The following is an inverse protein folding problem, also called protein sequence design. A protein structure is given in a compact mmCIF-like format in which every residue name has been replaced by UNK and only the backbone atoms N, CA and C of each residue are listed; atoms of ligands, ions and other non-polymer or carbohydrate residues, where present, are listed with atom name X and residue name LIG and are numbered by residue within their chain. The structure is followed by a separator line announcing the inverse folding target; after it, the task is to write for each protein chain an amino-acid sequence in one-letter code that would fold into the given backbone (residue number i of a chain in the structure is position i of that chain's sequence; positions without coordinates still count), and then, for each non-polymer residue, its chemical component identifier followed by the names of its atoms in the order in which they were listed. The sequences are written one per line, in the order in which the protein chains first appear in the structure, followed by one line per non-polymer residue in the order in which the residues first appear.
data_IF_256506477985
#
_entry.id   IF_256506477985
#
_cell.length_a   1.000
_cell.length_b   1.000
_cell.length_c   1.000
_cell.angle_alpha   90.00
_cell.angle_beta   90.00
_cell.angle_gamma   90.00
#
_symmetry.space_group_name_H-M   'P 1'
#
loop_
_entity.id
_entity.type
_entity.pdbx_description
1 polymer ?
#
# COMPACT_ATOMS: atom_id res chain seq x y z
N UNK A 1 0.29 0.85 -30.44
CA UNK A 1 -0.57 1.31 -29.06
C UNK A 1 0.10 1.21 -28.06
N UNK A 2 0.56 2.09 -26.88
CA UNK A 2 1.32 1.87 -25.72
C UNK A 2 -0.24 1.07 -24.87
N UNK A 3 0.52 -0.06 -24.24
CA UNK A 3 -0.56 -0.64 -23.36
C UNK A 3 -0.26 0.08 -21.68
N UNK A 4 -0.93 1.24 -21.77
CA UNK A 4 -0.91 1.63 -20.55
C UNK A 4 -2.03 1.40 -19.85
N UNK A 5 -1.99 0.23 -19.28
CA UNK A 5 -3.46 -0.59 -18.42
C UNK A 5 -3.52 0.46 -17.62
N UNK A 6 -5.04 1.14 -17.79
CA UNK A 6 -5.64 2.75 -16.96
C UNK A 6 -5.81 1.65 -15.64
N UNK A 7 -5.29 1.96 -14.27
CA UNK A 7 -4.85 1.24 -13.20
C UNK A 7 -4.74 -0.16 -12.67
N UNK A 8 -3.22 -0.05 -13.08
CA UNK A 8 -2.49 -1.53 -12.63
C UNK A 8 -3.07 -2.90 -13.49
N UNK A 9 -4.16 -3.23 -13.32
CA UNK A 9 -4.58 -4.60 -13.84
C UNK A 9 -6.09 -3.85 -14.85
N UNK A 10 -6.15 -2.83 -14.92
CA UNK A 10 -7.64 -2.20 -15.29
C UNK A 10 -8.92 -2.67 -13.84
N UNK A 11 -8.54 -2.74 -13.04
CA UNK A 11 -9.73 -2.88 -11.95
C UNK A 11 -10.33 -1.85 -11.18
N UNK A 12 -11.71 -1.31 -11.39
CA UNK A 12 -12.48 -0.30 -10.45
C UNK A 12 -12.40 -0.85 -9.16
N UNK A 13 -11.60 -1.66 -8.93
CA UNK A 13 -11.65 -2.05 -7.14
C UNK A 13 -10.85 -0.73 -6.81
N UNK A 14 -9.85 -0.75 -7.11
CA UNK A 14 -8.68 0.45 -6.60
C UNK A 14 -9.94 1.70 -6.33
N UNK A 15 -10.58 2.23 -7.61
CA UNK A 15 -11.32 3.26 -7.21
C UNK A 15 -11.92 3.59 -6.12
N UNK A 16 -13.16 2.41 -6.50
CA UNK A 16 -13.92 1.98 -5.21
C UNK A 16 -13.09 2.32 -3.93
N UNK A 17 -12.23 0.96 -3.56
CA UNK A 17 -11.84 1.17 -2.15
C UNK A 17 -11.21 2.60 -1.90
N UNK A 18 -11.16 3.45 -2.87
CA UNK A 18 -10.11 5.44 -2.73
C UNK A 18 -11.36 5.75 -2.27
N UNK A 19 -12.49 5.80 -3.07
CA UNK A 19 -14.08 6.32 -2.75
C UNK A 19 -14.05 5.47 -1.34
N UNK A 20 -14.37 4.72 -1.33
CA UNK A 20 -14.67 4.09 0.56
C UNK A 20 -13.84 5.06 1.56
N UNK A 21 -12.37 5.12 1.02
CA UNK A 21 -11.70 5.65 2.45
C UNK A 21 -12.04 7.29 2.41
N UNK A 22 -12.46 7.58 1.41
CA UNK A 22 -12.74 9.53 0.97
C UNK A 22 -13.74 9.26 1.61
N UNK A 23 -15.20 8.81 1.27
CA UNK A 23 -16.18 8.86 2.02
C UNK A 23 -16.22 8.92 3.56
N UNK A 24 -15.46 7.76 4.11
CA UNK A 24 -15.60 7.29 5.51
C UNK A 24 -14.37 8.18 6.38
N UNK A 25 -13.58 9.48 5.49
CA UNK A 25 -13.12 10.43 5.96
C UNK A 25 -14.20 11.31 6.56
N UNK A 26 -15.34 12.07 5.23
CA UNK A 26 -16.00 12.72 5.30
C UNK A 26 -17.67 12.59 6.52
N UNK A 27 -17.09 11.55 6.73
CA UNK A 27 -18.52 11.09 7.52
C UNK A 27 -18.08 11.70 8.73
N UNK A 28 -19.60 12.39 8.97
CA UNK A 28 -19.14 13.01 10.86
C UNK A 28 -18.97 12.71 11.72
N UNK A 29 -17.69 13.83 12.52
CA UNK A 29 -17.23 12.69 14.01
C UNK A 29 -17.93 11.98 14.97
N UNK A 30 -18.67 12.46 15.14
CA UNK A 30 -19.98 12.52 16.18
C UNK A 30 -20.18 10.90 16.01
N UNK A 31 -20.21 10.29 15.85
CA UNK A 31 -20.23 8.49 14.65
C UNK A 31 -18.97 7.75 15.41
N UNK A 32 -18.34 8.66 15.69
CA UNK A 32 -16.43 7.78 16.00
C UNK A 32 -16.36 7.56 17.55
N UNK A 33 -17.35 7.64 18.19
CA UNK A 33 -17.11 8.33 19.49
C UNK A 33 -16.76 6.75 20.20
N UNK A 34 -16.14 5.99 19.76
CA UNK A 34 -15.55 4.37 20.29
C UNK A 34 -14.17 4.69 21.23
N UNK A 35 -13.42 5.81 21.18
CA UNK A 35 -11.85 5.71 22.22
C UNK A 35 -12.70 6.93 23.24
N UNK A 36 -13.56 7.30 23.72
CA UNK A 36 -13.78 8.85 24.61
C UNK A 36 -13.30 7.83 25.89
N UNK A 37 -13.22 6.82 26.37
CA UNK A 37 -12.58 6.59 27.72
C UNK A 37 -11.03 6.32 27.99
N UNK A 38 -10.51 6.55 26.46
CA UNK A 38 -8.99 6.59 26.92
C UNK A 38 -8.77 8.32 26.83
N UNK A 39 -7.19 8.27 27.94
CA UNK A 39 -6.38 9.69 27.72
C UNK A 39 -6.46 10.45 26.98
N UNK A 40 -6.99 12.13 26.57
CA UNK A 40 -6.20 12.74 25.52
C UNK A 40 -4.83 11.84 24.80
N UNK A 41 -3.91 11.76 25.57
CA UNK A 41 -2.18 11.59 25.07
C UNK A 41 -2.23 9.97 24.68
N UNK A 42 -3.40 9.28 24.80
CA UNK A 42 -3.07 7.58 24.75
C UNK A 42 -4.61 7.11 23.77
N UNK A 43 -5.33 8.47 23.43
CA UNK A 43 -6.62 8.16 22.24
C UNK A 43 -6.01 7.82 20.62
N UNK A 44 -6.32 7.01 20.29
CA UNK A 44 -6.29 6.55 18.85
C UNK A 44 -7.17 7.84 18.27
N UNK A 45 -6.64 8.01 17.00
CA UNK A 45 -7.42 8.74 16.18
C UNK A 45 -9.12 7.97 15.83
N UNK A 46 -9.74 8.74 16.26
CA UNK A 46 -11.28 8.04 15.92
C UNK A 46 -11.55 7.17 14.24
N UNK A 47 -10.85 7.60 13.33
CA UNK A 47 -10.49 7.29 11.81
C UNK A 47 -9.42 6.26 11.80
N UNK A 48 -8.74 6.02 12.87
CA UNK A 48 -7.66 4.26 12.48
C UNK A 48 -7.71 3.35 12.09
N UNK A 49 -8.86 3.62 11.73
CA UNK A 49 -9.67 2.52 10.67
C UNK A 49 -9.28 2.26 9.14
N UNK A 50 -8.54 3.93 9.20
CA UNK A 50 -8.75 4.07 7.39
C UNK A 50 -7.50 3.92 7.53
N UNK A 51 -6.29 4.17 8.00
CA UNK A 51 -5.05 3.52 7.93
C UNK A 51 -5.13 1.98 8.12
N UNK A 52 -5.46 1.57 9.01
CA UNK A 52 -5.55 -0.06 8.74
C UNK A 52 -5.89 -1.34 7.85
N UNK A 53 -7.22 -0.43 7.61
CA UNK A 53 -7.95 -0.67 6.26
C UNK A 53 -7.01 -0.37 4.60
N UNK A 54 -6.42 0.82 4.56
CA UNK A 54 -5.47 1.24 3.88
C UNK A 54 -4.53 0.33 3.45
N UNK A 55 -3.71 0.02 4.49
CA UNK A 55 -2.49 -1.02 5.10
C UNK A 55 -3.29 -2.63 4.17
N UNK A 56 -4.00 -3.10 4.89
CA UNK A 56 -4.80 -4.43 4.14
C UNK A 56 -4.71 -4.41 2.92
N UNK A 57 -5.23 -3.37 2.06
CA UNK A 57 -5.47 -3.40 0.79
C UNK A 57 -3.99 -3.13 0.35
N UNK A 58 -3.23 -1.73 0.74
CA UNK A 58 -1.90 -2.18 0.16
C UNK A 58 -1.03 -3.20 0.13
N UNK A 59 -1.08 -3.83 1.37
CA UNK A 59 -0.59 -5.90 1.17
C UNK A 59 -1.34 -6.44 0.12
N UNK A 60 -2.25 -6.50 0.05
CA UNK A 60 -3.10 -7.31 -1.29
C UNK A 60 -2.04 -6.99 -2.89
N UNK A 61 -2.06 -5.39 -2.76
CA UNK A 61 -1.40 -4.76 -4.05
C UNK A 61 -0.52 -5.14 -4.59
N UNK A 62 0.65 -5.50 -2.99
CA UNK A 62 2.27 -5.82 -3.07
C UNK A 62 1.74 -7.35 -3.40
N UNK A 63 1.06 -8.02 -2.92
CA UNK A 63 0.80 -9.47 -3.61
C UNK A 63 0.48 -9.80 -4.91
N UNK A 64 -0.29 -9.02 -5.54
CA UNK A 64 -0.84 -8.88 -6.80
C UNK A 64 0.36 -8.70 -7.75
N UNK A 65 1.28 -7.93 -7.32
CA UNK A 65 2.76 -7.24 -8.40
C UNK A 65 3.73 -8.95 -8.00
N UNK A 66 3.85 -9.40 -7.23
CA UNK A 66 4.55 -10.56 -6.83
C UNK A 66 3.75 -11.61 -7.57
N UNK A 67 2.90 -11.84 -7.62
CA UNK A 67 2.32 -13.08 -8.32
C UNK A 67 2.08 -12.87 -9.78
N UNK A 68 1.92 -11.86 -9.89
CA UNK A 68 2.06 -11.50 -11.93
C UNK A 68 3.47 -11.06 -12.04
N UNK A 69 4.52 -10.55 -11.67
CA UNK A 69 5.97 -11.16 -11.67
C UNK A 69 6.63 -12.37 -12.03
N UNK A 70 5.80 -13.29 -11.18
CA UNK A 70 6.36 -14.91 -10.68
C UNK A 70 5.26 -15.56 -11.38
N UNK A 71 4.30 -15.19 -12.68
CA UNK A 71 3.76 -16.14 -13.06
C UNK A 71 4.07 -17.06 -14.28
N UNK A 72 5.28 -16.80 -14.78
CA UNK A 72 5.73 -17.24 -15.27
C UNK A 72 6.63 -18.55 -14.94
N UNK A 73 6.72 -18.79 -13.44
CA UNK A 73 7.52 -19.52 -12.69
C UNK A 73 6.64 -21.33 -12.51
N UNK A 74 7.06 -21.81 -12.19
CA UNK A 74 5.99 -22.96 -11.81
C UNK A 74 5.20 -22.71 -10.42
N UNK A 75 3.63 -22.92 -10.07
CA UNK A 75 2.94 -22.33 -9.23
C UNK A 75 3.88 -22.98 -7.99
N UNK A 76 3.81 -24.18 -7.46
CA UNK A 76 4.45 -24.63 -5.68
C UNK A 76 5.85 -23.64 -5.92
N UNK A 77 6.45 -23.03 -6.66
CA UNK A 77 7.76 -22.07 -6.58
C UNK A 77 7.28 -20.63 -6.15
N UNK A 78 6.14 -20.40 -7.17
CA UNK A 78 5.20 -19.42 -6.34
C UNK A 78 4.70 -19.24 -5.37
N UNK A 79 4.10 -20.39 -4.46
CA UNK A 79 3.80 -20.60 -3.42
C UNK A 79 4.50 -20.59 -1.86
N UNK A 80 5.67 -20.79 -2.57
CA UNK A 80 7.07 -21.42 -1.77
C UNK A 80 7.23 -19.91 -1.52
N UNK A 81 7.50 -19.02 -2.11
CA UNK A 81 8.39 -17.66 -2.41
C UNK A 81 7.16 -16.83 -1.62
N UNK A 82 5.97 -17.04 -1.76
CA UNK A 82 5.13 -16.21 -0.90
C UNK A 82 5.02 -16.45 0.49
N UNK A 83 4.97 -18.03 0.78
CA UNK A 83 4.96 -18.42 2.27
C UNK A 83 6.52 -17.73 2.80
N UNK A 84 7.51 -18.34 2.31
CA UNK A 84 8.49 -18.16 3.14
C UNK A 84 9.05 -16.77 3.28
N UNK A 85 7.94 -15.75 2.40
CA UNK A 85 7.91 -13.91 2.16
C UNK A 85 6.48 -13.45 2.87
N UNK A 86 6.13 -14.14 4.14
CA UNK A 86 4.90 -13.67 4.28
C UNK A 86 4.61 -12.30 5.00
N UNK A 87 5.30 -11.81 5.41
CA UNK A 87 5.60 -10.73 6.02
C UNK A 87 5.80 -9.23 5.13
N UNK A 88 4.72 -8.44 4.93
CA UNK A 88 5.07 -7.04 4.54
C UNK A 88 5.83 -6.75 4.52
N UNK A 89 6.80 -6.60 5.07
CA UNK A 89 8.07 -5.93 5.24
C UNK A 89 9.02 -6.42 4.19
N UNK A 90 9.00 -8.06 4.60
CA UNK A 90 10.12 -8.82 3.81
C UNK A 90 9.33 -9.13 2.28
N UNK A 91 8.57 -8.73 1.82
CA UNK A 91 7.86 -8.75 0.57
C UNK A 91 8.55 -7.78 -0.25
N UNK A 92 8.11 -6.07 0.84
CA UNK A 92 8.37 -4.95 -0.21
C UNK A 92 10.15 -4.87 0.22
N UNK A 93 11.05 -5.37 0.82
CA UNK A 93 12.56 -5.48 0.85
C UNK A 93 12.71 -6.75 -0.19
N UNK A 94 12.86 -7.80 1.03
CA UNK A 94 13.44 -9.15 0.23
C UNK A 94 13.02 -9.80 -1.10
N UNK A 95 11.45 -10.20 -1.02
CA UNK A 95 11.00 -10.66 -2.48
C UNK A 95 11.33 -9.97 -3.51
N UNK A 96 10.38 -8.53 -3.02
CA UNK A 96 10.73 -7.32 -4.44
C UNK A 96 12.40 -7.76 -4.61
N UNK A 97 13.27 -7.39 -3.70
CA UNK A 97 14.92 -7.30 -4.37
C UNK A 97 15.34 -8.48 -5.01
N UNK A 98 14.64 -9.28 -4.56
CA UNK A 98 15.25 -11.03 -5.50
C UNK A 98 14.32 -10.87 -6.94
N UNK A 99 13.45 -10.30 -7.08
CA UNK A 99 12.94 -10.29 -8.48
C UNK A 99 12.96 -9.19 -9.49
N UNK A 100 13.41 -7.92 -8.80
CA UNK A 100 13.21 -6.63 -9.75
C UNK A 100 14.78 -5.54 -9.01
N UNK A 101 15.96 -6.58 -8.33
CA UNK A 101 17.48 -5.74 -8.06
C UNK A 101 17.11 -4.88 -7.00
N UNK A 102 16.13 -3.94 -6.74
CA UNK A 102 15.83 -3.00 -5.48
C UNK A 102 14.98 -3.39 -4.53
N UNK A 103 14.26 -2.27 -3.74
CA UNK A 103 13.11 -2.15 -3.15
C UNK A 103 12.13 -1.69 -3.21
N UNK A 104 11.41 -2.36 -2.62
CA UNK A 104 10.16 -0.81 -3.48
C UNK A 104 10.24 -0.04 -2.87
N UNK A 105 10.68 1.15 -1.68
CA UNK A 105 10.45 1.95 -1.46
C UNK A 105 11.61 2.89 -2.59
N UNK A 106 12.71 1.98 -3.20
CA UNK A 106 13.65 2.80 -4.13
C UNK A 106 13.25 2.76 -5.58
N UNK A 107 12.45 1.83 -5.65
CA UNK A 107 11.41 2.02 -7.46
C UNK A 107 10.90 3.33 -6.89
N UNK A 108 9.90 3.40 -5.72
CA UNK A 108 9.32 5.12 -5.81
C UNK A 108 9.74 5.96 -6.36
N UNK A 109 10.82 5.83 -4.93
CA UNK A 109 12.03 7.28 -5.05
C UNK A 109 12.67 7.25 -6.79
N UNK A 110 12.78 6.38 -7.01
CA UNK A 110 13.81 6.41 -8.88
C UNK A 110 12.50 7.01 -9.69
N UNK A 111 11.24 7.04 -9.09
CA UNK A 111 10.18 7.09 -10.36
C UNK A 111 9.65 8.59 -9.85
N UNK A 112 10.01 8.90 -8.98
CA UNK A 112 9.86 10.50 -8.43
C UNK A 112 8.57 10.75 -7.55
N UNK A 113 8.50 9.38 -6.81
CA UNK A 113 7.21 9.42 -5.60
C UNK A 113 8.12 9.57 -4.73
N UNK A 114 9.05 10.11 -3.34
CA UNK A 114 9.68 10.03 -2.52
C UNK A 114 8.47 10.28 -1.45
N UNK A 115 8.14 11.69 -1.54
CA UNK A 115 6.74 11.59 -0.57
C UNK A 115 5.88 10.58 -0.25
N UNK A 116 5.72 10.11 -1.53
CA UNK A 116 4.64 8.83 -1.08
C UNK A 116 5.63 7.50 -0.66
N UNK A 117 6.96 7.45 -0.82
CA UNK A 117 7.98 6.63 -0.35
C UNK A 117 7.67 6.76 1.15
N UNK A 118 8.09 8.06 1.58
CA UNK A 118 8.28 8.25 2.90
C UNK A 118 6.65 8.26 3.47
N UNK A 119 5.74 8.88 3.24
CA UNK A 119 4.49 8.08 3.84
C UNK A 119 3.93 7.09 4.24
N UNK A 120 4.37 6.08 3.09
CA UNK A 120 4.14 4.30 3.32
C UNK A 120 5.29 3.86 4.43
N UNK A 121 6.46 4.44 4.42
CA UNK A 121 7.36 4.14 5.44
C UNK A 121 6.80 4.58 7.23
N UNK A 122 6.34 5.70 7.42
CA UNK A 122 5.48 5.92 8.21
C UNK A 122 4.45 5.57 9.22
N UNK A 123 3.63 5.49 8.00
CA UNK A 123 2.54 4.47 7.74
C UNK A 123 2.68 3.06 8.56
N UNK A 124 3.60 2.20 7.74
CA UNK A 124 4.28 1.36 8.30
C UNK A 124 4.40 1.13 9.16
N UNK A 125 5.37 2.23 10.02
CA UNK A 125 5.92 1.93 11.55
C UNK A 125 4.77 2.40 12.60
N UNK A 126 3.83 3.49 12.17
CA UNK A 126 2.90 3.50 13.14
C UNK A 126 1.35 2.64 13.24
N UNK A 127 1.38 1.45 12.18
CA UNK A 127 0.73 0.30 11.95
C UNK A 127 1.36 -1.00 12.82
N UNK A 128 2.79 -0.71 12.94
CA UNK A 128 3.52 -1.36 13.61
C UNK A 128 3.24 -1.49 15.04
N UNK A 129 3.50 0.27 15.01
CA UNK A 129 3.28 0.68 16.70
C UNK A 129 2.11 0.17 17.21
N UNK A 130 0.73 0.41 16.52
CA UNK A 130 -0.41 0.57 16.85
C UNK A 130 -1.04 -1.34 17.49
N UNK A 131 -0.14 -2.34 16.37
CA UNK A 131 -0.47 -3.72 16.59
C UNK A 131 -0.14 -4.00 17.36
N UNK A 132 1.68 -3.12 18.66
CA UNK A 132 2.25 -3.69 19.73
C UNK A 132 1.81 -3.06 20.80
N UNK A 133 0.54 -2.50 20.42
CA UNK A 133 -0.36 -2.14 21.66
C UNK A 133 0.04 -0.71 22.00
N UNK A 134 0.57 0.26 21.41
CA UNK A 134 0.57 1.54 21.12
C UNK A 134 -0.32 2.31 20.49
N UNK A 135 -1.84 2.31 20.92
CA UNK A 135 -3.03 2.80 20.03
C UNK A 135 -2.75 4.02 19.38
N UNK A 136 -2.37 5.17 20.41
CA UNK A 136 -1.80 6.52 19.81
C UNK A 136 -1.00 6.68 18.75
N UNK A 137 -0.38 6.06 18.07
CA UNK A 137 0.52 5.63 17.37
C UNK A 137 0.08 6.12 16.15
N UNK A 138 -1.29 5.69 15.55
CA UNK A 138 -2.46 6.53 14.60
C UNK A 138 -3.25 7.50 15.02
N UNK A 139 -3.16 8.53 15.33
CA UNK A 139 -3.43 9.79 15.53
C UNK A 139 -3.83 10.55 13.95
N UNK A 140 -4.83 11.74 14.33
CA UNK A 140 -5.42 12.38 13.44
C UNK A 140 -4.42 12.86 12.22
N UNK A 141 -3.31 13.00 12.36
CA UNK A 141 -1.93 13.82 11.69
C UNK A 141 -1.89 12.57 10.88
N UNK A 142 -1.75 11.15 11.27
CA UNK A 142 -1.71 9.77 10.39
C UNK A 142 -2.39 9.81 9.56
N UNK A 143 -3.75 9.99 10.04
CA UNK A 143 -5.13 9.88 8.89
C UNK A 143 -4.99 10.87 7.85
N UNK A 144 -4.65 11.82 8.50
CA UNK A 144 -4.75 12.81 7.39
C UNK A 144 -3.76 12.93 6.41
N UNK A 145 -2.50 12.96 6.83
CA UNK A 145 -1.43 12.78 5.86
C UNK A 145 -1.77 11.66 4.90
N UNK A 146 -2.32 10.18 5.31
CA UNK A 146 -3.00 9.40 4.33
C UNK A 146 -3.90 10.09 3.63
N UNK A 147 -4.94 10.01 4.01
CA UNK A 147 -5.63 10.87 3.10
C UNK A 147 -5.23 12.11 1.59
N UNK A 148 -5.29 12.90 2.11
CA UNK A 148 -4.11 13.84 1.45
C UNK A 148 -3.32 13.39 0.30
N UNK A 149 -2.81 12.15 0.54
CA UNK A 149 -1.92 11.56 -0.40
C UNK A 149 -2.95 10.22 -1.38
N UNK A 150 -3.55 10.11 -0.80
CA UNK A 150 -4.01 8.62 -1.43
C UNK A 150 -4.09 8.93 -2.76
N UNK A 151 -4.41 9.55 -3.56
CA UNK A 151 -4.53 10.08 -5.01
C UNK A 151 -2.92 10.00 -5.58
N UNK A 152 -2.12 10.20 -5.26
CA UNK A 152 -0.17 10.36 -5.17
C UNK A 152 0.36 9.15 -4.76
N UNK A 153 -0.34 8.39 -4.25
CA UNK A 153 -0.24 6.87 -3.35
C UNK A 153 -0.67 5.81 -4.68
N UNK A 154 -1.88 5.95 -5.22
CA UNK A 154 -2.12 5.20 -6.75
C UNK A 154 -1.75 5.31 -7.78
N UNK A 155 -1.01 6.68 -7.98
CA UNK A 155 -0.76 6.78 -9.38
C UNK A 155 0.82 6.33 -9.45
N UNK A 156 1.64 6.40 -8.13
CA UNK A 156 3.04 5.85 -7.59
C UNK A 156 2.61 4.08 -7.71
N UNK A 157 1.53 3.91 -7.63
CA UNK A 157 1.37 2.10 -7.73
C UNK A 157 1.29 1.94 -8.90
N UNK A 158 0.13 2.39 -10.08
CA UNK A 158 0.29 2.10 -11.09
C UNK A 158 1.64 2.86 -12.23
N UNK A 159 2.55 3.61 -11.82
CA UNK A 159 3.61 3.55 -12.39
C UNK A 159 4.70 2.73 -11.87
N UNK A 160 4.65 2.35 -10.70
CA UNK A 160 5.52 1.22 -10.30
C UNK A 160 5.21 -0.57 -11.00
N UNK A 161 3.73 -0.40 -11.02
CA UNK A 161 3.31 -1.82 -11.44
C UNK A 161 3.82 -1.97 -12.81
N UNK A 162 3.23 -0.83 -13.85
CA UNK A 162 3.17 -0.89 -15.07
C UNK A 162 4.86 -1.39 -15.52
N UNK A 163 5.83 -0.46 -15.04
CA UNK A 163 7.37 -0.83 -15.04
C UNK A 163 7.67 -2.19 -14.96
N UNK A 164 7.34 -2.33 -13.86
CA UNK A 164 8.09 -3.74 -13.25
C UNK A 164 6.97 -5.06 -14.29
N UNK A 165 6.05 -5.04 -14.91
CA UNK A 165 5.21 -6.30 -15.13
C UNK A 165 5.57 -6.00 -17.12
N UNK A 166 5.19 -4.60 -17.46
CA UNK A 166 5.58 -4.29 -18.68
C UNK A 166 6.91 -5.39 -19.03
N UNK A 167 8.13 -5.04 -18.06
CA UNK A 167 9.20 -5.32 -18.26
C UNK A 167 9.54 -6.54 -18.50
N UNK A 168 8.83 -7.20 -18.14
CA UNK A 168 8.35 -9.07 -17.95
C UNK A 168 8.10 -9.73 -19.16
N UNK A 169 7.50 -8.25 -19.76
CA UNK A 169 6.69 -9.15 -21.22
C UNK A 169 6.89 -8.99 -22.18
N UNK A 170 7.96 -8.46 -22.67
CA UNK A 170 9.06 -8.24 -24.12
C UNK A 170 8.33 -7.62 -24.78
N UNK A 171 7.26 -6.45 -24.28
CA UNK A 171 6.42 -5.42 -25.47
C UNK A 171 6.38 -4.14 -25.23
N UNK A 172 7.74 -3.54 -25.40
CA UNK A 172 7.03 -1.85 -26.13
C UNK A 172 8.35 -1.39 -26.70
N UNK A 173 9.13 -2.06 -27.49
CA UNK A 173 9.88 -0.93 -28.43
C UNK A 173 8.76 -1.11 -29.85
N UNK A 174 8.25 0.14 -29.85
CA UNK A 174 8.48 1.00 -31.45
C UNK A 174 7.07 2.48 -30.99
#
# INVERSE_FOLDING_TARGET
MPCAFAGAEGRFEDYIYLQMLQREWERPAGEFEMFGHFADAERPSARAALVLLFWGYFETRIERLHRTAMRKLPQRVLEDGLRRYNGIGSRLHGLYKIFFGTTYFDDLRARGFPAVAELLIDIHERRNEFAHGKPQAINDATVQALVENLKAEHESWIAVFNARVASQNGRCTS
#
